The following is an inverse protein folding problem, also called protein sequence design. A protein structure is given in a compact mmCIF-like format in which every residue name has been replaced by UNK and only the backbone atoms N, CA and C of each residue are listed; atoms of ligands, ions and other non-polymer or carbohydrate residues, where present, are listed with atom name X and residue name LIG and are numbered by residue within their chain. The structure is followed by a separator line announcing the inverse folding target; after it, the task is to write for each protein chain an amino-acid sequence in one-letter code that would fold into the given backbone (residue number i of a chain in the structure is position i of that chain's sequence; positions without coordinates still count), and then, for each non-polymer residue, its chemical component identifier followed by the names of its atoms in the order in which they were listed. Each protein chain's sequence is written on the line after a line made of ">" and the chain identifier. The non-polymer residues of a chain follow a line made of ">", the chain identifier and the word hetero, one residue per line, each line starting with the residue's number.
data_IF_745470730303
#
_entry.id   IF_745470730303
#
_cell.length_a   1.000
_cell.length_b   1.000
_cell.length_c   1.000
_cell.angle_alpha   90.00
_cell.angle_beta   90.00
_cell.angle_gamma   90.00
#
_symmetry.space_group_name_H-M   'P 1'
#
loop_
_entity.id
_entity.type
_entity.pdbx_description
1 polymer ?
#
# COMPACT_ATOMS: atom_id res chain seq x y z
N UNK A 1 -21.13 3.95 -10.76
CA UNK A 1 -19.80 4.49 -10.25
C UNK A 1 -19.99 4.65 -9.03
N UNK A 2 -19.80 4.77 -8.19
CA UNK A 2 -19.73 4.61 -6.47
C UNK A 2 -19.93 6.02 -6.20
N UNK A 3 -21.17 6.57 -5.31
CA UNK A 3 -20.82 7.99 -5.23
C UNK A 3 -21.07 8.02 -3.77
N UNK A 4 -20.79 9.38 -3.07
CA UNK A 4 -20.47 9.38 -1.50
C UNK A 4 -21.08 10.85 -1.14
N UNK A 5 -22.38 10.49 -0.32
CA UNK A 5 -22.66 12.30 0.22
C UNK A 5 -21.73 12.33 1.42
N UNK A 6 -21.42 14.02 0.81
CA UNK A 6 -20.83 14.37 2.28
C UNK A 6 -21.36 15.80 3.03
N UNK A 7 -21.35 15.44 4.28
CA UNK A 7 -21.89 16.39 4.62
C UNK A 7 -21.56 18.04 4.59
N UNK A 8 -21.91 18.76 4.16
CA UNK A 8 -21.30 20.15 3.59
C UNK A 8 -21.81 20.47 2.00
N UNK A 9 -21.37 19.03 1.10
CA UNK A 9 -21.06 19.22 -0.24
C UNK A 9 -23.11 19.56 -0.93
N UNK A 10 -23.06 20.29 -1.65
CA UNK A 10 -24.30 19.80 -2.16
C UNK A 10 -24.50 18.87 -3.14
N UNK A 11 -24.00 18.44 -3.48
CA UNK A 11 -24.41 17.24 -4.43
C UNK A 11 -23.19 15.82 -4.08
N UNK A 12 -23.54 14.46 -4.45
CA UNK A 12 -22.31 13.45 -3.67
C UNK A 12 -21.51 13.35 -4.80
N UNK A 13 -20.69 13.24 -4.43
CA UNK A 13 -18.75 13.15 -4.92
C UNK A 13 -18.90 11.59 -5.11
N UNK A 14 -17.92 11.22 -6.35
CA UNK A 14 -17.18 9.92 -6.50
C UNK A 14 -16.10 9.95 -5.38
N UNK A 15 -16.36 8.52 -5.30
CA UNK A 15 -15.84 7.94 -3.87
C UNK A 15 -14.14 8.31 -3.91
N UNK A 16 -13.74 7.59 -5.15
CA UNK A 16 -12.50 7.94 -5.47
C UNK A 16 -11.98 9.66 -5.61
N UNK A 17 -12.44 10.03 -5.89
CA UNK A 17 -12.18 11.86 -5.76
C UNK A 17 -12.07 12.14 -4.11
N UNK A 18 -13.56 11.86 -3.80
CA UNK A 18 -13.13 11.94 -1.99
C UNK A 18 -12.24 11.29 -1.45
N UNK A 19 -11.65 10.21 -1.77
CA UNK A 19 -10.56 9.60 -0.61
C UNK A 19 -9.60 10.20 -1.53
N UNK A 20 -8.94 10.61 -2.87
CA UNK A 20 -8.19 11.46 -2.83
C UNK A 20 -8.38 12.42 -2.66
N UNK A 21 -9.05 13.24 -2.45
CA UNK A 21 -9.20 15.08 -1.06
C UNK A 21 -8.78 14.99 0.08
N UNK A 22 -9.19 13.59 0.52
CA UNK A 22 -8.89 13.24 1.64
C UNK A 22 -7.56 13.32 1.86
N UNK A 23 -6.85 11.92 0.99
CA UNK A 23 -5.78 11.30 1.40
C UNK A 23 -4.32 12.81 0.63
N UNK A 24 -5.04 13.80 -0.17
CA UNK A 24 -4.20 15.50 -0.16
C UNK A 24 -4.66 16.15 0.84
N UNK A 25 -5.09 16.04 1.68
CA UNK A 25 -5.86 17.39 3.05
C UNK A 25 -4.38 17.61 3.87
N UNK A 26 -4.54 18.67 3.74
CA UNK A 26 -3.43 19.39 4.69
C UNK A 26 -1.92 19.78 4.44
N UNK A 27 -1.10 19.39 5.26
CA UNK A 27 0.06 19.65 4.68
C UNK A 27 0.40 18.65 3.13
N UNK A 28 1.17 19.46 2.40
CA UNK A 28 1.61 18.52 1.17
C UNK A 28 2.22 17.10 1.61
N UNK A 29 2.24 16.34 1.00
CA UNK A 29 3.04 14.72 1.26
C UNK A 29 3.32 14.14 0.04
N UNK A 30 5.11 14.24 -0.60
CA UNK A 30 5.72 14.04 -1.28
C UNK A 30 4.95 12.68 -1.90
N UNK A 31 4.56 11.51 -1.39
CA UNK A 31 4.68 10.18 -1.03
C UNK A 31 3.13 9.50 -2.00
N UNK A 32 2.53 10.75 -2.17
CA UNK A 32 1.02 10.76 -2.62
C UNK A 32 0.93 11.55 -3.81
N UNK A 33 0.09 11.25 -4.62
CA UNK A 33 0.03 11.75 -6.24
C UNK A 33 -0.94 12.92 -5.49
N UNK A 34 -0.52 14.15 -5.95
CA UNK A 34 -0.78 15.61 -5.46
C UNK A 34 -2.47 15.54 -6.67
N UNK A 35 -3.75 15.54 -5.83
CA UNK A 35 -4.81 16.26 -6.55
C UNK A 35 -4.90 17.58 -6.90
N UNK A 36 -5.18 18.08 -7.67
CA UNK A 36 -4.91 19.36 -8.66
C UNK A 36 -6.61 19.53 -9.09
N UNK A 37 -7.59 18.96 -9.60
CA UNK A 37 -8.76 19.46 -9.88
C UNK A 37 -9.36 18.19 -10.17
N UNK A 38 -10.88 18.54 -10.16
CA UNK A 38 -11.90 17.55 -10.95
C UNK A 38 -13.14 17.99 -11.25
N UNK A 39 -13.80 17.43 -12.41
CA UNK A 39 -14.92 18.10 -12.98
C UNK A 39 -16.11 16.77 -12.99
N UNK A 40 -17.10 17.07 -12.66
CA UNK A 40 -18.24 15.67 -12.98
C UNK A 40 -18.67 16.62 -14.47
N UNK A 41 -19.49 15.05 -14.97
CA UNK A 41 -19.93 15.48 -16.14
C UNK A 41 -21.18 14.33 -16.18
N UNK A 42 -21.89 14.47 -17.36
CA UNK A 42 -22.90 13.92 -17.39
C UNK A 42 -22.94 11.91 -16.92
N UNK A 43 -21.89 11.36 -17.88
CA UNK A 43 -21.59 10.09 -17.78
C UNK A 43 -19.84 9.61 -17.26
N UNK A 44 -19.50 10.42 -16.85
CA UNK A 44 -18.15 10.57 -16.20
C UNK A 44 -17.87 11.69 -15.63
N UNK A 45 -16.39 11.20 -14.32
CA UNK A 45 -15.94 12.45 -13.75
C UNK A 45 -13.99 12.78 -14.44
N UNK A 46 -13.38 13.65 -14.82
CA UNK A 46 -12.43 14.04 -15.17
C UNK A 46 -11.57 14.10 -13.61
N UNK A 47 -10.26 13.72 -13.26
CA UNK A 47 -9.50 14.31 -11.88
C UNK A 47 -8.34 14.68 -12.91
N UNK A 48 -7.84 15.96 -12.36
CA UNK A 48 -6.36 16.21 -12.87
C UNK A 48 -5.47 15.98 -11.42
N UNK A 49 -4.33 15.65 -12.22
CA UNK A 49 -3.53 14.55 -11.13
C UNK A 49 -1.79 15.72 -11.55
N UNK A 50 -1.21 15.28 -10.25
CA UNK A 50 -0.10 15.20 -10.56
C UNK A 50 1.45 14.66 -11.46
N UNK A 51 1.36 14.61 -12.42
CA UNK A 51 1.95 13.78 -13.46
C UNK A 51 3.29 13.93 -13.46
N UNK A 52 4.64 12.83 -12.37
CA UNK A 52 5.77 13.04 -12.16
C UNK A 52 6.80 12.89 -13.66
N UNK A 53 7.52 13.21 -13.81
CA UNK A 53 8.28 13.29 -14.93
C UNK A 53 9.86 13.13 -14.98
N UNK A 54 10.34 11.87 -15.85
CA UNK A 54 10.16 10.83 -16.42
C UNK A 54 9.78 10.20 -14.76
N UNK A 55 8.49 9.12 -15.05
CA UNK A 55 7.99 7.66 -14.67
C UNK A 55 8.00 6.79 -14.91
N UNK A 56 7.37 6.06 -14.30
CA UNK A 56 6.98 4.75 -14.31
C UNK A 56 6.46 3.81 -13.22
N UNK A 57 5.56 3.05 -13.17
CA UNK A 57 4.87 2.00 -12.15
C UNK A 57 6.04 1.43 -11.72
N UNK A 58 5.75 0.92 -10.13
CA UNK A 58 7.12 -0.03 -9.75
C UNK A 58 7.39 -1.20 -10.41
N UNK A 59 6.25 -1.53 -10.73
CA UNK A 59 6.13 -3.29 -11.34
C UNK A 59 6.74 -2.95 -12.86
N UNK A 60 6.50 -2.17 -14.07
CA UNK A 60 7.46 -1.62 -14.88
C UNK A 60 9.16 -1.28 -14.37
N UNK A 61 9.25 -0.52 -13.34
CA UNK A 61 10.36 -0.40 -13.35
C UNK A 61 11.22 -1.62 -12.61
N UNK A 62 10.57 -2.75 -11.77
CA UNK A 62 10.98 -3.40 -11.06
C UNK A 62 11.61 -4.91 -12.07
N UNK A 63 10.35 -4.79 -13.16
CA UNK A 63 10.72 -5.90 -14.36
C UNK A 63 12.05 -5.26 -15.13
N UNK A 64 12.30 -3.83 -15.46
CA UNK A 64 13.28 -3.55 -16.11
C UNK A 64 14.99 -3.50 -15.36
N UNK A 65 14.40 -3.67 -14.27
CA UNK A 65 15.78 -4.08 -13.12
C UNK A 65 15.97 -4.96 -13.63
N UNK A 66 15.73 -6.29 -13.69
CA UNK A 66 15.87 -7.42 -13.88
C UNK A 66 14.79 -8.48 -13.41
N UNK A 67 13.68 -7.77 -12.78
CA UNK A 67 12.96 -8.74 -12.27
C UNK A 67 13.24 -8.84 -10.34
N UNK A 68 13.95 -8.02 -10.15
CA UNK A 68 14.05 -7.78 -8.69
C UNK A 68 14.91 -6.85 -8.35
N UNK A 69 14.71 -5.67 -7.20
CA UNK A 69 15.43 -4.98 -6.46
C UNK A 69 16.59 -5.52 -5.66
N UNK A 70 17.51 -4.64 -5.73
CA UNK A 70 18.42 -4.40 -4.29
C UNK A 70 17.72 -4.39 -3.01
N UNK A 71 18.17 -4.91 -1.85
CA UNK A 71 17.90 -4.73 -0.61
C UNK A 71 17.51 -2.82 -0.51
N UNK A 72 18.84 -1.94 -0.71
CA UNK A 72 19.01 -1.00 -0.36
C UNK A 72 18.10 -0.47 -1.46
N UNK A 73 18.26 -0.58 -2.67
CA UNK A 73 16.22 -0.02 -3.46
C UNK A 73 14.57 -0.01 -2.58
N UNK A 74 15.19 -1.48 -2.59
CA UNK A 74 13.72 -1.86 -2.12
C UNK A 74 13.37 -1.46 -1.02
N UNK A 75 14.23 -1.34 0.28
CA UNK A 75 14.57 -0.20 1.10
C UNK A 75 13.66 1.05 1.32
N UNK A 76 14.50 1.56 0.12
CA UNK A 76 14.27 3.44 -0.08
C UNK A 76 13.00 3.51 -0.54
N UNK A 77 12.40 2.18 -1.42
CA UNK A 77 10.89 2.63 -2.25
C UNK A 77 10.00 1.83 -0.80
N UNK A 78 10.39 0.60 0.41
CA UNK A 78 9.50 0.38 1.01
C UNK A 78 9.63 2.07 2.15
N UNK A 79 10.04 2.40 2.71
CA UNK A 79 10.08 3.81 3.11
C UNK A 79 9.16 4.51 2.98
N UNK A 80 8.79 5.32 1.88
CA UNK A 80 8.51 5.68 0.93
C UNK A 80 6.53 5.34 0.83
N UNK A 81 6.96 3.92 0.34
CA UNK A 81 5.64 3.27 0.35
C UNK A 81 4.69 3.11 2.10
N UNK A 82 5.24 2.70 2.86
CA UNK A 82 4.91 2.62 4.46
C UNK A 82 4.51 4.22 5.14
N UNK A 83 5.37 5.55 4.63
CA UNK A 83 4.69 6.84 4.78
C UNK A 83 3.28 7.03 3.85
N UNK A 84 3.18 7.01 2.70
CA UNK A 84 1.93 7.06 1.42
C UNK A 84 1.26 6.29 2.59
N UNK A 85 1.07 5.12 3.28
CA UNK A 85 -0.04 4.40 3.70
C UNK A 85 -0.31 4.75 5.25
N UNK A 86 0.45 5.55 5.56
CA UNK A 86 0.57 6.29 7.39
C UNK A 86 -0.62 7.15 7.15
N UNK A 87 0.21 8.22 6.33
CA UNK A 87 -1.13 9.63 6.03
C UNK A 87 -2.12 9.45 5.70
N UNK A 88 -2.41 8.06 4.62
CA UNK A 88 -3.80 7.68 4.04
C UNK A 88 -4.84 7.18 5.43
N UNK A 89 -4.30 6.41 6.04
CA UNK A 89 -4.22 5.92 7.23
C UNK A 89 -4.84 7.25 8.63
N UNK A 90 -4.22 7.84 9.13
CA UNK A 90 -4.10 9.44 9.40
C UNK A 90 -5.23 10.35 8.96
N UNK A 91 -5.62 10.11 8.15
CA UNK A 91 -6.45 10.95 6.29
C UNK A 91 -7.45 10.45 6.74
N UNK A 92 -7.88 9.17 7.31
CA UNK A 92 -8.74 8.43 7.69
C UNK A 92 -9.22 7.72 6.16
N UNK A 93 -8.13 7.56 5.22
CA UNK A 93 -8.50 6.86 3.78
C UNK A 93 -7.67 5.68 4.58
N UNK A 94 -8.67 4.19 3.91
CA UNK A 94 -7.91 2.58 3.23
C UNK A 94 -7.57 2.50 1.93
N UNK A 95 -6.67 2.56 1.19
CA UNK A 95 -6.92 2.53 0.09
C UNK A 95 -6.99 1.01 -0.48
N UNK A 96 -6.87 0.14 0.39
CA UNK A 96 -7.03 -1.16 -0.16
C UNK A 96 -6.14 -1.99 -1.09
N UNK A 97 -6.27 -1.14 -2.33
CA UNK A 97 -5.06 -1.69 -3.02
C UNK A 97 -3.62 -1.19 -3.51
N UNK A 98 -3.25 -1.84 -1.84
CA UNK A 98 -1.76 -1.50 -2.48
C UNK A 98 -0.71 -2.52 -3.01
N UNK A 99 -0.39 -2.28 -4.18
CA UNK A 99 0.53 -2.85 -5.11
C UNK A 99 1.40 -2.26 -5.86
N UNK A 100 2.08 -3.33 -6.69
CA UNK A 100 3.45 -2.66 -7.47
C UNK A 100 2.92 -1.33 -8.68
N UNK A 101 1.84 -1.80 -9.05
CA UNK A 101 1.02 -1.06 -10.10
C UNK A 101 0.92 0.41 -9.72
N UNK A 102 0.19 0.49 -8.20
CA UNK A 102 -0.26 1.68 -7.66
C UNK A 102 0.91 2.70 -7.35
N UNK A 103 1.64 2.57 -7.68
CA UNK A 103 3.20 3.21 -6.86
C UNK A 103 3.98 3.81 -8.09
N UNK A 104 4.18 5.44 -8.39
CA UNK A 104 4.65 5.79 -9.47
C UNK A 104 6.20 5.49 -8.80
N UNK A 105 7.14 5.53 -9.75
CA UNK A 105 8.73 5.73 -8.78
C UNK A 105 9.49 7.23 -9.99
N UNK A 106 9.61 8.19 -9.44
CA UNK A 106 10.56 9.03 -10.50
C UNK A 106 12.06 8.28 -11.17
N UNK A 107 12.37 7.99 -12.03
CA UNK A 107 13.18 7.66 -12.67
C UNK A 107 14.68 8.16 -12.39
N UNK A 108 14.84 9.67 -12.39
CA UNK A 108 15.74 10.52 -11.62
C UNK A 108 16.15 10.67 -10.17
N UNK A 109 15.05 10.81 -9.36
CA UNK A 109 15.02 10.72 -7.93
C UNK A 109 14.88 9.52 -7.40
N UNK A 110 14.16 8.68 -7.87
CA UNK A 110 13.97 7.75 -6.66
C UNK A 110 12.48 7.95 -6.02
N UNK A 111 12.03 8.86 -5.88
CA UNK A 111 10.85 9.26 -5.11
C UNK A 111 9.83 8.69 -5.80
N UNK A 112 8.91 7.76 -4.61
CA UNK A 112 7.71 7.05 -4.93
C UNK A 112 6.60 7.72 -4.75
N UNK A 113 5.21 7.47 -5.54
CA UNK A 113 3.85 8.12 -5.19
C UNK A 113 2.71 7.16 -5.12
N UNK A 114 1.94 7.06 -4.52
CA UNK A 114 1.12 6.31 -4.23
C UNK A 114 -0.07 6.74 -5.34
N UNK A 115 -0.83 6.45 -6.13
CA UNK A 115 -2.12 6.38 -7.16
C UNK A 115 -3.32 5.53 -7.00
N UNK A 116 -4.36 6.02 -7.52
CA UNK A 116 -5.26 4.50 -7.62
C UNK A 116 -5.80 4.49 -6.36
N UNK A 117 -7.01 6.16 -5.91
CA UNK A 117 -7.71 5.48 -4.94
C UNK A 117 -9.20 4.84 -5.07
N UNK A 118 -9.31 4.19 -5.90
CA UNK A 118 -10.42 3.34 -6.91
C UNK A 118 -11.28 2.74 -6.18
N UNK A 119 -10.13 1.36 -5.23
CA UNK A 119 -10.87 0.56 -4.49
C UNK A 119 -11.04 0.66 -3.00
N UNK A 120 -10.33 2.15 -2.76
CA UNK A 120 -10.44 2.48 -1.29
C UNK A 120 -11.70 2.54 -0.98
N UNK A 121 -11.64 2.78 0.53
CA UNK A 121 -12.89 3.27 1.62
C UNK A 121 -12.21 4.36 2.65
N UNK A 122 -13.57 4.46 3.08
CA UNK A 122 -13.10 5.42 4.36
C UNK A 122 -12.61 4.22 5.79
N UNK A 123 -11.39 4.90 6.29
CA UNK A 123 -10.83 4.24 7.19
C UNK A 123 -11.85 3.86 8.39
N UNK A 124 -12.12 2.58 8.89
CA UNK A 124 -13.30 2.65 10.04
C UNK A 124 -12.79 1.93 10.83
N UNK A 125 -12.57 1.71 12.69
CA UNK A 125 -12.43 1.30 13.39
C UNK A 125 -13.29 -0.60 13.28
N UNK A 126 -14.25 -0.81 12.64
CA UNK A 126 -14.96 -2.31 12.71
C UNK A 126 -14.66 -2.70 11.30
N UNK A 127 -14.51 -3.94 11.38
CA UNK A 127 -14.82 -5.30 9.98
C UNK A 127 -15.11 -4.61 8.76
N UNK A 128 -14.55 -5.06 7.95
CA UNK A 128 -14.64 -4.86 6.35
C UNK A 128 -15.69 -6.52 6.40
N UNK A 129 -16.31 -6.49 5.78
CA UNK A 129 -16.92 -7.96 5.40
C UNK A 129 -17.09 -7.99 3.75
N UNK A 130 -16.70 -6.79 2.80
CA UNK A 130 -16.63 -7.07 1.20
C UNK A 130 -15.41 -6.72 0.81
N UNK A 131 -15.39 -7.90 -0.38
CA UNK A 131 -14.52 -8.29 -1.25
C UNK A 131 -14.59 -7.07 -2.21
N UNK A 132 -13.82 -5.59 -2.05
CA UNK A 132 -13.24 -5.04 -3.35
C UNK A 132 -12.10 -5.03 -3.61
N UNK A 133 -11.46 -5.18 -4.71
CA UNK A 133 -10.43 -5.13 -5.16
C UNK A 133 -10.10 -6.61 -6.58
N UNK A 134 -11.28 -7.37 -6.90
CA UNK A 134 -11.06 -8.33 -7.62
C UNK A 134 -10.97 -7.84 -9.01
N UNK A 135 -11.59 -6.97 -9.50
CA UNK A 135 -11.89 -6.25 -11.00
C UNK A 135 -10.41 -5.66 -11.77
N UNK A 136 -8.94 -5.85 -11.59
CA UNK A 136 -8.07 -5.46 -11.83
C UNK A 136 -7.65 -6.92 -12.23
N UNK A 137 -7.60 -7.16 -13.55
CA UNK A 137 -6.94 -8.59 -14.22
C UNK A 137 -5.08 -7.54 -14.28
N UNK A 138 -4.55 -8.51 -13.59
CA UNK A 138 -3.11 -7.96 -12.75
C UNK A 138 -2.64 -8.41 -14.19
N UNK A 139 -1.37 -7.69 -14.68
CA UNK A 139 -0.95 -8.12 -15.88
C UNK A 139 -0.34 -9.38 -15.44
N UNK A 140 -0.30 -11.08 -16.45
CA UNK A 140 0.36 -11.53 -16.18
C UNK A 140 1.89 -11.76 -15.81
N UNK A 141 2.69 -11.00 -16.04
CA UNK A 141 3.76 -10.66 -15.61
C UNK A 141 5.04 -11.36 -14.53
N UNK A 142 3.83 -11.26 -13.56
CA UNK A 142 4.56 -12.14 -12.19
C UNK A 142 4.13 -13.68 -12.49
N UNK A 143 4.83 -14.40 -12.92
CA UNK A 143 4.52 -16.03 -13.47
C UNK A 143 3.36 -16.46 -12.56
N UNK A 144 1.90 -16.81 -13.63
CA UNK A 144 1.32 -18.15 -13.01
C UNK A 144 1.91 -19.03 -12.14
N UNK A 145 1.51 -18.89 -10.95
CA UNK A 145 0.66 -20.30 -10.29
C UNK A 145 -0.12 -20.13 -9.44
N UNK A 146 -1.33 -20.57 -8.88
CA UNK A 146 -2.43 -20.55 -8.04
C UNK A 146 -2.83 -19.33 -7.80
N UNK A 147 -3.79 -19.04 -8.35
CA UNK A 147 -4.95 -17.88 -7.97
C UNK A 147 -4.95 -16.94 -9.19
N UNK A 148 -6.32 -16.62 -9.64
CA UNK A 148 -6.84 -15.61 -10.95
C UNK A 148 -6.81 -14.43 -11.26
N UNK A 149 -6.06 -13.56 -9.59
CA UNK A 149 -5.67 -12.69 -10.23
C UNK A 149 -4.53 -12.16 -9.36
N UNK A 150 -3.14 -11.84 -9.79
CA UNK A 150 -2.33 -11.50 -9.13
C UNK A 150 -2.88 -10.19 -7.82
N UNK A 151 -3.36 -10.01 -7.92
CA UNK A 151 -4.09 -8.70 -6.48
C UNK A 151 -4.68 -9.60 -5.38
N UNK A 152 -4.96 -10.59 -5.77
CA UNK A 152 -5.54 -11.43 -4.39
C UNK A 152 -4.46 -12.04 -3.45
N UNK A 153 -2.90 -12.02 -4.32
CA UNK A 153 -1.96 -12.32 -3.22
C UNK A 153 -1.64 -11.13 -2.07
N UNK A 154 -2.30 -9.93 -2.37
CA UNK A 154 -1.82 -9.00 -1.49
C UNK A 154 -2.52 -9.00 -0.45
N UNK A 155 -4.29 -9.88 -0.44
CA UNK A 155 -5.43 -10.13 0.70
C UNK A 155 -4.70 -11.03 1.59
N UNK A 156 -5.05 -10.21 3.04
CA UNK A 156 -4.68 -10.62 4.09
C UNK A 156 -5.25 -11.70 4.56
N UNK A 157 -4.77 -12.96 5.21
CA UNK A 157 -5.68 -14.05 5.12
C UNK A 157 -6.64 -14.58 5.79
N UNK A 158 -7.19 -13.69 7.18
CA UNK A 158 -7.51 -13.57 7.84
C UNK A 158 -9.07 -13.10 7.09
N UNK A 159 -9.18 -12.78 5.90
CA UNK A 159 -10.67 -12.38 5.35
C UNK A 159 -10.99 -13.75 4.65
N UNK A 160 -10.44 -14.83 4.15
CA UNK A 160 -10.07 -16.01 3.75
C UNK A 160 -10.68 -17.31 4.73
N UNK A 161 -10.41 -17.07 6.06
CA UNK A 161 -10.98 -17.89 6.79
C UNK A 161 -12.25 -17.54 7.85
N UNK A 162 -12.36 -16.00 7.84
CA UNK A 162 -13.29 -15.31 8.70
C UNK A 162 -14.45 -14.51 8.04
N UNK A 163 -14.21 -14.34 6.60
CA UNK A 163 -15.10 -13.22 6.01
C UNK A 163 -14.83 -11.77 6.55
N UNK A 164 -13.95 -11.73 7.49
CA UNK A 164 -13.54 -10.13 7.84
C UNK A 164 -11.99 -10.27 8.23
N UNK A 165 -12.70 -8.73 8.00
CA UNK A 165 -10.73 -8.13 8.06
C UNK A 165 -10.88 -6.65 8.57
N UNK A 166 -9.09 -5.89 8.87
CA UNK A 166 -9.57 -4.68 9.32
C UNK A 166 -8.52 -3.97 8.51
N UNK A 167 -8.85 -2.65 8.08
CA UNK A 167 -8.17 -1.82 7.29
C UNK A 167 -6.74 -1.58 7.99
N UNK A 168 -6.18 -1.24 9.03
CA UNK A 168 -4.71 -1.20 9.16
C UNK A 168 -3.79 -2.80 9.15
N UNK A 169 -4.20 -3.55 9.99
CA UNK A 169 -3.96 -4.59 9.62
C UNK A 169 -3.39 -5.05 8.38
N UNK A 170 -4.98 -5.19 6.82
CA UNK A 170 -4.65 -5.70 5.90
C UNK A 170 -3.67 -4.46 5.19
N UNK A 171 -3.52 -3.32 5.42
CA UNK A 171 -2.84 -2.50 4.65
C UNK A 171 -1.23 -3.06 4.98
N UNK A 172 -0.76 -3.42 6.29
CA UNK A 172 0.47 -3.80 6.80
C UNK A 172 0.75 -5.13 6.03
N UNK A 173 -0.82 -6.24 5.93
CA UNK A 173 0.14 -7.28 5.24
C UNK A 173 0.25 -6.87 3.61
N UNK A 174 -0.23 -5.87 2.82
CA UNK A 174 -0.39 -5.80 1.46
C UNK A 174 1.43 -5.32 1.20
N UNK A 175 1.94 -4.00 2.60
CA UNK A 175 2.83 -3.71 2.24
C UNK A 175 4.02 -4.81 2.40
N UNK A 176 4.02 -5.69 3.07
CA UNK A 176 4.56 -7.18 3.38
C UNK A 176 4.58 -7.93 2.49
N UNK A 177 3.68 -7.96 1.20
CA UNK A 177 3.89 -8.67 0.26
C UNK A 177 4.49 -7.65 -1.29
N UNK A 178 3.98 -6.58 -0.78
CA UNK A 178 4.62 -5.63 -1.94
C UNK A 178 6.40 -5.40 -1.78
N UNK A 179 7.08 -5.64 -0.30
CA UNK A 179 8.50 -5.70 0.06
C UNK A 179 8.90 -6.97 -0.28
N UNK A 180 7.88 -8.07 -0.35
CA UNK A 180 8.65 -9.60 -0.71
C UNK A 180 8.68 -9.60 -2.19
N UNK A 181 7.99 -9.25 -3.09
CA UNK A 181 7.79 -8.99 -4.76
C UNK A 181 9.14 -8.28 -5.04
N UNK A 182 9.27 -6.81 -4.51
CA UNK A 182 10.68 -6.47 -4.66
C UNK A 182 11.81 -6.61 -4.51
N UNK A 183 11.54 -7.56 -3.85
CA UNK A 183 13.13 -8.15 -3.27
C UNK A 183 13.33 -9.76 -3.87
N UNK A 184 12.42 -10.46 -4.07
CA UNK A 184 12.15 -11.78 -4.82
C UNK A 184 11.99 -11.97 -5.99
N UNK A 185 10.91 -10.69 -6.58
CA UNK A 185 10.69 -10.68 -8.04
C UNK A 185 9.29 -11.37 -8.20
N UNK A 186 8.74 -12.37 -7.08
CA UNK A 186 7.54 -13.08 -7.39
C UNK A 186 6.72 -13.16 -5.83
N UNK A 187 5.47 -13.12 -5.57
CA UNK A 187 5.21 -13.71 -4.25
C UNK A 187 4.93 -14.37 -3.59
N UNK A 188 5.15 -14.04 -2.31
CA UNK A 188 5.47 -15.53 -1.67
C UNK A 188 4.40 -16.76 -1.41
N UNK A 189 5.31 -17.80 -1.92
CA UNK A 189 4.80 -19.10 -2.03
C UNK A 189 4.06 -19.54 -0.51
N UNK A 190 3.38 -20.48 -0.06
CA UNK A 190 2.85 -20.93 0.70
C UNK A 190 4.06 -21.70 1.82
N UNK A 191 5.14 -22.00 1.17
CA UNK A 191 6.19 -22.12 1.68
C UNK A 191 6.94 -21.79 2.36
N UNK A 192 6.97 -20.08 1.77
CA UNK A 192 7.66 -19.04 2.06
C UNK A 192 7.29 -18.91 3.47
N UNK A 193 5.28 -18.65 3.46
CA UNK A 193 4.77 -17.79 4.60
C UNK A 193 5.09 -18.22 5.83
N UNK A 194 5.13 -20.13 5.71
CA UNK A 194 5.18 -20.88 7.37
C UNK A 194 6.51 -20.61 7.09
N UNK A 195 7.40 -20.68 6.09
CA UNK A 195 9.11 -20.15 7.03
C UNK A 195 9.21 -19.14 7.84
N UNK A 196 8.78 -18.12 6.81
CA UNK A 196 8.09 -16.70 7.64
C UNK A 196 7.56 -16.64 8.85
N UNK A 197 6.62 -17.75 9.31
CA UNK A 197 5.92 -17.50 10.46
C UNK A 197 6.76 -18.06 11.90
N UNK A 198 7.63 -19.28 10.84
CA UNK A 198 8.60 -19.82 11.96
C UNK A 198 9.79 -19.45 12.29
N UNK A 199 10.24 -18.36 11.33
CA UNK A 199 11.18 -17.33 11.61
C UNK A 199 12.75 -18.18 10.89
N UNK A 200 12.39 -18.88 9.88
CA UNK A 200 12.93 -19.65 9.11
C UNK A 200 13.44 -19.04 7.81
N UNK A 201 12.76 -18.23 7.26
CA UNK A 201 13.24 -17.70 5.89
C UNK A 201 14.00 -17.33 5.71
N UNK A 202 15.03 -17.80 4.63
CA UNK A 202 16.24 -16.89 4.29
C UNK A 202 15.94 -17.09 2.35
N UNK A 203 16.87 -16.51 1.93
CA UNK A 203 17.16 -16.25 0.50
C UNK A 203 18.25 -16.16 -0.01
N UNK A 204 19.12 -16.78 -1.12
CA UNK A 204 20.53 -16.44 -1.11
C UNK A 204 20.24 -15.20 -1.79
N UNK A 205 21.69 -14.42 -1.46
CA UNK A 205 22.13 -12.82 -2.36
C UNK A 205 21.05 -11.94 -0.81
N UNK A 206 19.92 -11.72 -0.42
CA UNK A 206 19.83 -11.53 1.08
C UNK A 206 20.57 -11.25 2.36
N UNK A 207 20.68 -10.54 2.91
CA UNK A 207 21.15 -10.46 4.18
C UNK A 207 20.16 -11.28 4.88
N UNK A 208 21.06 -11.91 5.72
CA UNK A 208 20.08 -12.85 7.15
C UNK A 208 19.52 -11.29 8.42
N UNK A 209 18.61 -10.61 8.24
CA UNK A 209 17.63 -9.57 9.07
C UNK A 209 17.56 -10.24 10.48
N UNK A 210 18.19 -9.49 11.50
CA UNK A 210 17.59 -9.75 12.38
C UNK A 210 16.55 -8.29 12.55
N UNK A 211 14.97 -9.14 12.71
CA UNK A 211 14.02 -8.34 12.61
C UNK A 211 14.14 -6.89 13.80
N UNK A 212 14.95 -5.89 13.55
CA UNK A 212 15.11 -4.71 14.20
C UNK A 212 13.63 -3.47 13.48
N UNK A 213 12.52 -3.81 13.80
CA UNK A 213 11.24 -3.27 13.97
C UNK A 213 11.92 -1.80 15.18
N UNK A 214 12.52 -1.18 14.78
CA UNK A 214 12.47 0.21 15.22
C UNK A 214 10.90 0.64 15.42
N UNK A 215 10.41 1.02 16.32
CA UNK A 215 9.54 1.42 16.52
C UNK A 215 9.53 3.09 16.05
N UNK A 216 9.77 3.65 15.49
CA UNK A 216 9.88 5.22 15.01
C UNK A 216 8.43 5.51 14.37
N UNK A 217 7.61 5.16 15.12
CA UNK A 217 5.98 5.87 15.46
C UNK A 217 5.82 6.14 17.18
N UNK A 218 6.67 7.62 17.31
CA UNK A 218 5.81 7.79 18.44
C UNK A 218 4.45 8.04 18.73
N UNK A 219 3.45 7.14 18.89
CA UNK A 219 2.19 7.47 18.97
C UNK A 219 2.08 8.48 20.38
N UNK A 220 1.92 9.77 20.34
CA UNK A 220 2.16 10.26 21.56
C UNK A 220 1.21 10.30 22.32
N UNK A 221 0.72 8.61 23.13
CA UNK A 221 -0.21 8.67 24.16
C UNK A 221 0.71 8.88 25.21
N UNK A 222 0.92 10.09 26.06
CA UNK A 222 0.80 9.59 27.14
C UNK A 222 0.31 8.82 28.24
N UNK A 223 0.42 7.84 28.34
CA UNK A 223 0.16 6.93 29.51
C UNK A 223 0.73 5.43 29.60
N UNK A 224 1.98 5.17 29.82
CA UNK A 224 2.26 4.35 30.92
C UNK A 224 4.26 4.31 30.79
N UNK A 225 4.52 5.27 31.66
CA UNK A 225 5.66 4.72 32.69
C UNK A 225 5.59 3.48 33.63
N UNK A 226 6.11 2.73 32.65
CA UNK A 226 7.25 1.84 34.20
C UNK A 226 7.11 0.22 33.64
N UNK A 227 8.13 -0.12 33.93
CA UNK A 227 9.36 -1.01 33.41
C UNK A 227 9.64 -1.49 31.85
N UNK A 228 11.06 -0.91 31.98
CA UNK A 228 12.03 -1.80 31.67
C UNK A 228 13.64 -0.82 31.63
N UNK A 229 14.04 -1.03 32.89
CA UNK A 229 15.37 -0.32 33.41
C UNK A 229 16.14 -1.36 32.66
N UNK A 230 17.40 -1.49 32.32
CA UNK A 230 18.69 -2.05 32.31
C UNK A 230 19.52 -2.85 31.18
N UNK A 231 20.97 -2.51 31.32
CA UNK A 231 22.04 -3.10 29.83
C UNK A 231 21.74 -2.80 28.89
N UNK A 232 22.67 -2.30 28.21
CA UNK A 232 24.45 -1.88 28.62
C UNK A 232 25.08 -3.44 28.50
N UNK A 233 25.30 -3.62 27.13
CA UNK A 233 26.69 -2.97 26.69
C UNK A 233 26.69 -3.35 25.38
#
# INVERSE_FOLDING_TARGET
>A
MDYISIPGYPEPIPREVYLQMLACKGEHVPAIVQFLDWQDRLDHYVMVLECPSPCEDLLSFMVRAGGRLTEKTAKDIMWQATEAAEICSIRGVFHRDIKLENFLINLNTLEVKLIDFGCGDLLKNSAYTDFMGIYCETSHLLHANLFSSGTEMYFCPEFFHTGEYYGKPATVYSLGVLFFAMLCGNFPSVHDLDQINERRWCKDGLTIGEIFIRPTVVLNDRKQNECFDKRIE
#
